data_IF_924154099172
#
_entry.id   IF_924154099172
#
_cell.length_a   1.000
_cell.length_b   1.000
_cell.length_c   1.000
_cell.angle_alpha   90.00
_cell.angle_beta   90.00
_cell.angle_gamma   90.00
#
_symmetry.space_group_name_H-M   'P 1'
#
loop_
_entity.id
_entity.type
_entity.pdbx_description
1 polymer ?
#
# COMPACT_ATOMS: atom_id res chain seq x y z
N UNK A 1 21.82 -16.59 5.16
CA UNK A 1 20.26 -16.70 5.46
C UNK A 1 20.29 -16.29 6.97
N UNK A 2 20.26 -15.13 7.57
CA UNK A 2 19.75 -14.35 8.71
C UNK A 2 18.55 -13.81 8.95
N UNK A 3 18.04 -14.64 9.98
CA UNK A 3 16.48 -14.66 10.55
C UNK A 3 16.05 -13.50 11.29
N UNK A 4 15.90 -12.62 11.15
CA UNK A 4 15.81 -10.96 11.94
C UNK A 4 14.62 -11.50 12.94
N UNK A 5 14.84 -11.86 14.52
CA UNK A 5 13.90 -12.12 15.17
C UNK A 5 13.53 -10.88 15.92
N UNK A 6 12.55 -10.41 15.63
CA UNK A 6 11.52 -9.17 15.99
C UNK A 6 11.29 -9.32 17.73
N UNK A 7 11.90 -8.81 17.88
CA UNK A 7 12.07 -8.29 19.96
C UNK A 7 10.37 -7.32 19.43
N UNK A 8 9.43 -8.80 19.89
CA UNK A 8 8.03 -7.34 20.42
C UNK A 8 8.05 -7.32 22.06
N UNK A 9 9.15 -6.95 22.40
CA UNK A 9 8.55 -6.41 24.03
C UNK A 9 8.11 -5.22 24.13
N UNK A 10 7.07 -4.78 24.89
CA UNK A 10 6.36 -3.53 25.06
C UNK A 10 7.39 -3.04 25.88
N UNK A 11 7.70 -1.88 25.90
CA UNK A 11 8.44 -0.80 26.79
C UNK A 11 7.47 -1.02 28.11
N UNK A 12 7.63 -1.47 28.91
CA UNK A 12 6.64 -1.37 30.05
C UNK A 12 6.98 -0.63 31.65
N UNK A 13 8.31 0.09 31.18
CA UNK A 13 8.64 0.77 32.34
C UNK A 13 8.16 2.17 32.45
N UNK A 14 7.85 2.40 31.39
CA UNK A 14 8.01 4.36 31.84
C UNK A 14 6.61 4.47 32.82
N UNK A 15 6.74 4.93 33.48
CA UNK A 15 6.10 5.10 34.88
C UNK A 15 6.02 6.78 34.97
N UNK A 16 5.57 7.09 34.22
CA UNK A 16 5.37 8.48 34.26
C UNK A 16 5.27 9.34 35.82
N UNK A 17 5.91 9.58 36.56
CA UNK A 17 5.35 9.88 38.02
C UNK A 17 4.63 11.48 37.78
N UNK A 18 5.43 12.47 36.48
CA UNK A 18 4.65 13.58 36.53
C UNK A 18 3.16 13.63 35.77
N UNK A 19 2.19 14.25 36.61
CA UNK A 19 0.67 14.24 35.20
C UNK A 19 1.16 15.74 34.99
N UNK A 20 0.89 14.98 33.34
CA UNK A 20 0.34 16.19 32.40
C UNK A 20 -0.05 17.43 32.70
N UNK A 21 0.21 18.33 32.96
CA UNK A 21 -0.90 19.28 32.64
C UNK A 21 -0.97 19.72 31.38
N UNK A 22 -2.49 19.71 31.60
CA UNK A 22 -2.88 20.71 29.83
C UNK A 22 -2.41 21.69 30.14
N UNK A 23 -2.10 22.08 28.87
CA UNK A 23 -1.81 23.37 28.38
C UNK A 23 -3.13 24.34 28.17
N UNK A 24 -2.75 25.69 29.27
CA UNK A 24 -4.34 26.60 29.39
C UNK A 24 -4.03 27.62 28.03
N UNK A 25 -5.06 27.55 27.46
CA UNK A 25 -4.69 29.05 25.92
C UNK A 25 -3.72 29.91 26.76
N UNK A 26 -3.87 30.31 27.83
CA UNK A 26 -2.60 31.51 28.14
C UNK A 26 -1.31 31.24 28.34
N UNK A 27 -1.17 30.17 27.82
CA UNK A 27 0.12 29.85 28.04
C UNK A 27 1.14 29.91 26.07
N UNK A 28 0.34 30.39 25.09
CA UNK A 28 0.12 30.42 23.77
C UNK A 28 -0.24 32.03 23.29
N UNK A 29 0.61 33.00 22.74
CA UNK A 29 -0.36 34.04 21.91
C UNK A 29 -1.03 33.71 20.77
N UNK A 30 -1.27 31.96 20.54
CA UNK A 30 -2.48 31.95 19.30
C UNK A 30 -3.48 31.27 19.39
N UNK A 31 -4.54 31.49 19.14
CA UNK A 31 -5.92 30.49 19.35
C UNK A 31 -5.34 28.76 18.76
N UNK A 32 -6.07 28.07 20.21
CA UNK A 32 -5.97 26.76 20.09
C UNK A 32 -7.38 26.52 19.53
N UNK A 33 -8.15 25.94 18.59
CA UNK A 33 -9.08 26.07 18.00
C UNK A 33 -10.10 24.77 18.90
N UNK A 34 -9.39 23.80 19.75
CA UNK A 34 -10.23 22.50 20.18
C UNK A 34 -10.43 22.94 21.42
N UNK A 35 -9.89 23.93 22.17
CA UNK A 35 -9.91 24.36 23.81
C UNK A 35 -10.56 25.23 24.00
N UNK A 36 -12.26 24.82 23.88
CA UNK A 36 -13.03 25.05 24.66
C UNK A 36 -13.37 25.10 25.31
N UNK A 37 -13.80 26.26 26.48
CA UNK A 37 -13.60 26.23 27.94
C UNK A 37 -15.46 25.97 27.86
N UNK A 38 -15.33 24.56 28.78
CA UNK A 38 -16.32 23.98 29.03
C UNK A 38 -17.24 25.46 29.93
N UNK A 39 -18.58 25.66 28.57
CA UNK A 39 -19.75 26.34 29.63
C UNK A 39 -20.01 25.42 30.59
N UNK A 40 -19.85 25.75 31.92
CA UNK A 40 -20.54 25.27 33.07
C UNK A 40 -22.07 26.19 33.06
N UNK A 41 -22.53 24.90 32.81
CA UNK A 41 -24.41 25.31 32.69
C UNK A 41 -24.47 25.68 34.40
N UNK A 42 -24.72 27.20 34.40
CA UNK A 42 -25.73 27.52 35.40
C UNK A 42 -26.60 27.20 35.73
N UNK A 43 -26.67 26.38 36.93
CA UNK A 43 -27.88 25.49 37.41
C UNK A 43 -28.72 26.71 37.89
N UNK A 44 -29.95 26.68 37.01
CA UNK A 44 -30.75 27.16 37.71
C UNK A 44 -32.21 26.38 37.61
N UNK A 45 -32.33 25.94 39.02
CA UNK A 45 -33.47 25.13 39.33
C UNK A 45 -34.41 25.86 39.05
N UNK A 46 -35.34 25.33 37.72
CA UNK A 46 -36.65 25.44 37.59
C UNK A 46 -37.36 24.14 37.66
N UNK A 47 -37.70 24.38 38.97
CA UNK A 47 -38.89 23.05 39.64
C UNK A 47 -39.78 23.01 38.29
N UNK A 48 -39.94 21.86 37.68
CA UNK A 48 -41.47 22.12 36.68
C UNK A 48 -41.90 20.17 37.22
N UNK A 49 -42.65 20.69 38.15
CA UNK A 49 -43.66 19.23 38.52
C UNK A 49 -44.67 19.25 37.37
N UNK A 50 -44.28 17.55 36.67
CA UNK A 50 -45.01 17.08 36.18
C UNK A 50 -45.45 15.55 36.75
N UNK A 51 -45.94 15.51 37.39
CA UNK A 51 -46.83 14.03 37.93
C UNK A 51 -47.40 13.15 36.85
N UNK A 52 -46.55 12.55 36.30
CA UNK A 52 -47.23 11.59 35.49
C UNK A 52 -46.99 10.20 36.41
N UNK A 53 -48.47 9.70 36.09
CA UNK A 53 -48.64 8.46 36.93
C UNK A 53 -47.83 7.07 36.60
N UNK A 54 -46.78 6.97 36.97
CA UNK A 54 -45.83 5.80 37.11
C UNK A 54 -46.40 4.80 36.71
N UNK A 55 -46.09 4.00 35.76
CA UNK A 55 -46.90 2.67 35.08
C UNK A 55 -46.41 1.56 36.04
N UNK A 56 -46.91 0.88 37.20
CA UNK A 56 -46.50 0.55 38.07
C UNK A 56 -46.39 -1.02 37.21
N UNK A 57 -45.19 -1.58 36.76
CA UNK A 57 -45.00 -2.57 36.64
C UNK A 57 -44.84 -3.55 37.17
N UNK A 58 -45.70 -4.25 37.68
CA UNK A 58 -46.13 -5.24 38.71
C UNK A 58 -46.10 -6.39 38.10
N UNK A 59 -45.42 -6.83 37.27
CA UNK A 59 -44.90 -7.88 36.92
C UNK A 59 -43.32 -8.14 35.87
N UNK A 60 -42.80 -9.06 36.62
CA UNK A 60 -40.72 -9.36 36.30
C UNK A 60 -40.92 -9.57 34.68
N UNK A 61 -40.54 -8.83 34.21
CA UNK A 61 -40.38 -9.23 32.41
C UNK A 61 -39.64 -10.50 32.59
N UNK A 62 -40.35 -11.84 32.10
CA UNK A 62 -39.47 -13.04 32.23
C UNK A 62 -38.46 -12.87 30.65
N UNK A 63 -37.29 -11.97 31.07
CA UNK A 63 -36.67 -12.25 30.05
C UNK A 63 -35.91 -13.59 29.29
N UNK A 64 -35.90 -14.51 29.85
CA UNK A 64 -35.51 -15.89 29.54
C UNK A 64 -36.45 -16.31 28.20
N UNK A 65 -37.44 -15.45 27.88
CA UNK A 65 -37.96 -15.93 26.30
C UNK A 65 -37.98 -15.37 25.20
N UNK A 66 -37.45 -14.00 25.57
CA UNK A 66 -36.84 -12.98 24.49
C UNK A 66 -35.39 -13.08 23.91
N UNK A 67 -35.24 -14.25 24.21
CA UNK A 67 -33.35 -14.77 23.18
C UNK A 67 -34.09 -15.23 21.76
N UNK A 68 -35.11 -14.49 21.08
CA UNK A 68 -35.63 -14.75 19.83
C UNK A 68 -34.56 -14.60 18.98
N UNK A 69 -34.55 -15.81 18.06
CA UNK A 69 -32.95 -16.49 17.35
C UNK A 69 -33.08 -15.18 16.28
N UNK A 70 -33.75 -14.64 16.05
CA UNK A 70 -34.28 -13.21 15.27
C UNK A 70 -32.89 -11.78 15.91
N UNK A 71 -32.92 -12.18 17.03
CA UNK A 71 -32.35 -11.07 17.80
C UNK A 71 -31.24 -10.94 17.99
N UNK A 72 -30.64 -12.71 18.11
CA UNK A 72 -29.15 -12.59 18.70
C UNK A 72 -28.83 -12.51 17.12
N UNK A 73 -29.47 -13.17 15.60
CA UNK A 73 -28.40 -12.65 14.25
C UNK A 73 -28.74 -11.34 14.45
N UNK A 74 -29.64 -10.44 14.73
CA UNK A 74 -29.41 -8.64 14.57
C UNK A 74 -28.40 -8.73 15.44
N UNK A 75 -28.32 -8.70 16.62
CA UNK A 75 -26.98 -8.33 17.24
C UNK A 75 -25.50 -8.72 16.46
N UNK A 76 -25.62 -9.93 15.76
CA UNK A 76 -24.24 -10.41 14.97
C UNK A 76 -23.91 -9.76 13.94
N UNK A 77 -25.41 -9.27 13.29
CA UNK A 77 -25.23 -8.30 12.11
C UNK A 77 -24.89 -7.02 12.52
N UNK A 78 -25.28 -6.60 13.46
CA UNK A 78 -25.12 -5.26 13.79
C UNK A 78 -23.18 -5.33 13.96
N UNK A 79 -22.68 -6.24 14.92
CA UNK A 79 -21.21 -6.40 15.29
C UNK A 79 -20.67 -6.36 13.92
N UNK A 80 -21.02 -7.46 13.44
CA UNK A 80 -20.44 -7.30 12.00
C UNK A 80 -19.95 -6.30 11.05
N UNK A 81 -21.21 -5.57 10.57
CA UNK A 81 -21.02 -3.78 10.20
C UNK A 81 -20.25 -3.07 11.26
N UNK A 82 -20.29 -2.87 11.89
CA UNK A 82 -19.36 -2.24 13.08
C UNK A 82 -17.72 -2.57 12.53
N UNK A 83 -17.64 -3.27 12.82
CA UNK A 83 -16.55 -3.94 12.52
C UNK A 83 -15.94 -3.84 10.97
N UNK A 84 -16.68 -4.08 10.24
CA UNK A 84 -16.18 -3.68 8.76
C UNK A 84 -16.27 -2.25 8.62
N UNK A 85 -16.78 -1.61 9.45
CA UNK A 85 -16.83 0.25 9.03
C UNK A 85 -15.40 0.70 9.81
N UNK A 86 -15.12 -0.05 10.68
CA UNK A 86 -13.53 -0.06 11.64
C UNK A 86 -12.78 -0.14 10.58
N UNK A 87 -12.64 -1.53 10.10
CA UNK A 87 -11.50 -1.82 9.22
C UNK A 87 -11.59 -0.77 8.00
N UNK A 88 -12.61 -0.34 7.14
CA UNK A 88 -12.49 0.51 6.54
C UNK A 88 -11.58 1.97 7.55
N UNK A 89 -12.03 2.05 7.83
CA UNK A 89 -11.22 3.51 8.39
C UNK A 89 -10.15 3.32 8.80
N UNK A 90 -9.53 2.19 9.40
CA UNK A 90 -8.47 2.29 9.66
C UNK A 90 -7.57 1.77 8.29
N UNK A 91 -7.84 1.50 7.11
CA UNK A 91 -7.28 0.90 6.05
C UNK A 91 -7.23 2.47 5.14
N UNK A 92 -8.13 3.55 5.35
CA UNK A 92 -8.40 4.73 4.71
C UNK A 92 -7.48 5.59 5.57
N UNK A 93 -7.01 5.11 6.32
CA UNK A 93 -5.90 5.96 7.50
C UNK A 93 -4.23 5.74 7.25
N UNK A 94 -4.25 4.05 6.84
CA UNK A 94 -2.96 3.46 6.60
C UNK A 94 -2.55 4.16 4.54
N UNK A 95 -3.26 4.30 4.11
CA UNK A 95 -3.41 4.48 2.84
C UNK A 95 -3.10 5.63 2.32
N UNK A 96 -3.39 7.00 3.54
CA UNK A 96 -3.27 8.04 3.91
C UNK A 96 -1.92 8.31 4.21
N UNK A 97 -1.70 7.45 4.93
CA UNK A 97 -0.23 7.53 5.56
C UNK A 97 1.00 7.03 4.42
N UNK A 98 0.68 6.11 3.95
CA UNK A 98 1.09 5.81 2.36
C UNK A 98 1.99 6.53 1.61
N UNK A 99 0.65 7.39 1.45
CA UNK A 99 0.68 8.55 0.68
C UNK A 99 1.39 9.53 1.16
N UNK A 100 1.73 9.77 1.83
CA UNK A 100 2.57 10.52 2.83
C UNK A 100 3.71 10.25 3.08
N UNK A 101 3.84 9.16 3.14
CA UNK A 101 5.91 8.40 3.15
C UNK A 101 6.18 8.36 1.31
N UNK A 102 5.18 8.02 1.13
CA UNK A 102 5.65 8.16 -1.11
C UNK A 102 5.95 9.34 -1.61
N UNK A 103 5.01 10.67 -0.76
CA UNK A 103 4.66 11.68 -1.26
C UNK A 103 4.40 11.59 -2.50
N UNK A 104 3.42 11.28 -2.36
CA UNK A 104 2.09 10.72 -3.49
C UNK A 104 0.72 11.41 -3.24
N UNK A 105 -0.45 12.02 -4.30
CA UNK A 105 -1.67 11.82 -3.88
C UNK A 105 -1.99 10.42 -3.46
N UNK A 106 -3.21 10.41 -2.79
CA UNK A 106 -4.32 9.19 -2.46
C UNK A 106 -4.80 8.38 -3.69
N UNK A 107 -4.99 9.44 -5.01
CA UNK A 107 -5.79 8.57 -6.09
C UNK A 107 -4.45 8.13 -6.98
N UNK A 108 -3.41 8.58 -7.18
CA UNK A 108 -2.18 8.18 -7.78
C UNK A 108 -1.74 6.84 -7.25
N UNK A 109 -2.08 6.86 -5.86
CA UNK A 109 -1.81 5.02 -5.21
C UNK A 109 -2.91 4.04 -5.24
N UNK A 110 -3.81 4.90 -5.39
CA UNK A 110 -5.12 4.05 -5.86
C UNK A 110 -5.16 3.60 -7.54
N UNK A 111 -4.99 4.31 -7.98
CA UNK A 111 -4.30 4.09 -9.13
C UNK A 111 -3.44 2.78 -9.43
N UNK A 112 -2.09 3.57 -9.12
CA UNK A 112 -0.92 2.30 -9.53
C UNK A 112 -1.55 1.28 -8.34
N UNK A 113 -2.22 0.89 -7.86
CA UNK A 113 -2.70 -0.42 -6.85
C UNK A 113 -3.68 -0.95 -8.03
N UNK A 114 -4.74 0.24 -8.69
CA UNK A 114 -5.46 -0.89 -9.85
C UNK A 114 -5.16 -1.41 -10.86
N UNK A 115 -4.09 -0.69 -11.12
CA UNK A 115 -2.62 -1.01 -12.44
C UNK A 115 -1.92 -2.25 -11.84
N UNK A 116 -1.32 -2.31 -10.67
CA UNK A 116 -0.90 -3.43 -10.60
C UNK A 116 -1.96 -4.95 -10.14
N UNK A 117 -3.05 -4.66 -10.01
CA UNK A 117 -3.87 -5.64 -9.76
C UNK A 117 -4.38 -6.13 -11.18
N UNK A 118 -4.60 -5.18 -12.06
CA UNK A 118 -4.84 -5.52 -13.79
C UNK A 118 -3.47 -6.31 -14.25
N UNK A 119 -2.58 -6.02 -14.06
CA UNK A 119 -1.48 -6.66 -14.23
C UNK A 119 -1.15 -7.95 -13.85
N UNK A 120 -1.33 -8.41 -12.24
CA UNK A 120 -1.64 -9.11 -12.15
C UNK A 120 -2.44 -10.12 -12.48
N UNK A 121 -3.30 -9.81 -12.85
CA UNK A 121 -4.50 -10.56 -13.54
C UNK A 121 -4.39 -11.11 -15.00
N UNK A 122 -3.47 -9.97 -15.38
CA UNK A 122 -3.17 -10.22 -16.87
C UNK A 122 -1.91 -11.24 -17.27
N UNK A 123 -1.31 -11.44 -16.20
CA UNK A 123 0.05 -12.66 -15.82
C UNK A 123 -0.18 -13.95 -15.91
N UNK A 124 -1.17 -14.07 -14.40
CA UNK A 124 -2.47 -15.19 -14.74
C UNK A 124 -2.77 -15.31 -15.68
N UNK A 125 -3.80 -14.89 -17.14
CA UNK A 125 -4.27 -15.17 -17.85
C UNK A 125 -3.20 -15.89 -18.81
N UNK A 126 -2.34 -15.03 -19.23
CA UNK A 126 -1.24 -14.98 -19.98
C UNK A 126 -0.79 -16.71 -19.79
N UNK A 127 -0.31 -16.89 -18.74
CA UNK A 127 0.27 -17.90 -17.20
C UNK A 127 -0.50 -19.37 -18.06
N UNK A 128 -2.21 -18.73 -17.79
CA UNK A 128 -3.15 -19.75 -18.34
C UNK A 128 -3.29 -20.44 -19.52
N UNK A 129 -3.39 -19.84 -20.48
CA UNK A 129 -2.67 -19.43 -22.02
C UNK A 129 -1.75 -20.66 -22.20
N UNK A 130 -0.42 -20.02 -21.61
CA UNK A 130 1.19 -20.72 -21.96
C UNK A 130 0.71 -22.57 -22.00
N UNK A 131 0.13 -22.55 -20.66
CA UNK A 131 -0.07 -23.75 -19.75
C UNK A 131 -0.82 -24.64 -20.83
N UNK A 132 -2.45 -23.98 -21.32
CA UNK A 132 -3.16 -24.49 -22.62
C UNK A 132 -2.56 -24.87 -23.64
N UNK A 133 -1.38 -24.19 -24.17
CA UNK A 133 -0.33 -23.93 -25.21
C UNK A 133 0.54 -25.10 -25.42
N UNK A 134 1.22 -25.46 -24.38
CA UNK A 134 1.94 -26.62 -23.76
C UNK A 134 1.22 -27.68 -23.98
N UNK A 135 0.29 -27.96 -23.42
CA UNK A 135 -0.68 -28.96 -23.33
C UNK A 135 -1.22 -29.74 -24.56
N UNK A 136 -1.55 -28.37 -25.67
CA UNK A 136 -1.75 -28.69 -27.15
C UNK A 136 -0.51 -29.55 -27.57
N UNK A 137 0.96 -28.63 -27.69
CA UNK A 137 2.02 -29.15 -27.85
C UNK A 137 2.08 -30.66 -27.53
N UNK A 138 1.60 -31.28 -26.57
CA UNK A 138 2.31 -32.59 -26.24
C UNK A 138 1.57 -33.49 -26.10
N UNK A 139 0.45 -33.02 -27.18
CA UNK A 139 -0.73 -34.02 -27.68
C UNK A 139 -0.35 -34.59 -28.78
N UNK A 140 0.02 -36.40 -29.32
CA UNK A 140 0.00 -36.52 -30.56
C UNK A 140 -1.17 -36.45 -31.34
N UNK A 141 -1.46 -35.97 -32.71
CA UNK A 141 -2.30 -35.74 -33.85
C UNK A 141 -3.03 -37.01 -34.77
N UNK A 142 -2.31 -38.18 -34.09
CA UNK A 142 -3.07 -39.20 -34.81
C UNK A 142 -4.02 -40.16 -34.80
N UNK A 143 -4.63 -39.86 -33.62
CA UNK A 143 -6.36 -40.41 -33.80
C UNK A 143 -7.45 -39.13 -33.30
N UNK A 144 -8.50 -39.46 -33.86
CA UNK A 144 -9.63 -38.45 -34.26
C UNK A 144 -10.24 -37.72 -32.82
N UNK A 145 -10.12 -38.91 -31.69
CA UNK A 145 -10.37 -38.38 -30.54
C UNK A 145 -9.27 -37.43 -29.50
N UNK A 146 -8.11 -37.36 -30.34
CA UNK A 146 -7.28 -36.42 -30.35
C UNK A 146 -6.75 -34.83 -30.38
N UNK A 147 -7.41 -35.27 -32.13
CA UNK A 147 -8.24 -33.87 -32.44
C UNK A 147 -9.03 -33.24 -31.81
N UNK A 148 -10.23 -33.73 -31.52
CA UNK A 148 -11.03 -33.63 -30.27
C UNK A 148 -10.78 -33.15 -29.62
N UNK A 149 -9.70 -33.34 -28.89
CA UNK A 149 -8.84 -32.86 -27.63
C UNK A 149 -8.62 -31.52 -28.01
N UNK A 150 -7.56 -31.50 -28.69
CA UNK A 150 -7.03 -30.08 -28.94
C UNK A 150 -7.92 -29.10 -29.53
N UNK A 151 -9.29 -29.06 -30.26
CA UNK A 151 -10.30 -28.31 -30.47
C UNK A 151 -11.07 -27.61 -29.13
N UNK A 152 -11.28 -28.85 -28.15
CA UNK A 152 -11.46 -28.10 -26.86
C UNK A 152 -10.61 -27.20 -25.99
N UNK A 153 -9.45 -27.58 -26.35
CA UNK A 153 -8.43 -27.06 -25.48
C UNK A 153 -8.06 -25.38 -26.58
N UNK A 154 -7.86 -25.72 -28.09
CA UNK A 154 -7.81 -23.82 -28.28
C UNK A 154 -9.70 -23.14 -28.38
N UNK A 155 -10.18 -23.99 -28.63
CA UNK A 155 -12.04 -23.29 -27.46
C UNK A 155 -11.93 -22.27 -26.13
N UNK A 156 -10.98 -23.23 -25.40
CA UNK A 156 -10.69 -22.86 -24.25
C UNK A 156 -9.39 -21.26 -24.42
N UNK A 157 -8.81 -21.83 -24.82
CA UNK A 157 -7.69 -20.58 -25.29
C UNK A 157 -8.61 -19.16 -26.11
N UNK A 158 -9.44 -19.38 -26.97
CA UNK A 158 -10.04 -18.22 -27.74
C UNK A 158 -10.51 -17.45 -26.22
N UNK A 159 -11.44 -18.76 -25.58
CA UNK A 159 -12.66 -17.92 -24.48
C UNK A 159 -11.39 -17.05 -23.75
N UNK A 160 -9.75 -16.99 -23.66
CA UNK A 160 -9.09 -16.57 -22.79
C UNK A 160 -8.83 -15.34 -23.22
N UNK A 161 -8.88 -15.05 -24.61
CA UNK A 161 -8.55 -13.89 -25.30
C UNK A 161 -9.46 -12.97 -25.49
N UNK A 162 -10.83 -12.67 -24.75
CA UNK A 162 -11.62 -11.24 -24.50
C UNK A 162 -11.38 -11.01 -23.61
N UNK A 163 -11.42 -11.03 -21.97
CA UNK A 163 -10.43 -10.80 -21.18
C UNK A 163 -9.65 -9.92 -20.83
N UNK A 164 -8.08 -10.75 -21.84
CA UNK A 164 -7.07 -10.59 -22.35
C UNK A 164 -7.20 -8.97 -22.69
N UNK A 165 -7.90 -8.98 -24.09
CA UNK A 165 -8.44 -7.36 -24.90
C UNK A 165 -8.65 -6.85 -23.73
N UNK A 166 -9.94 -6.97 -23.12
CA UNK A 166 -10.08 -6.09 -22.40
C UNK A 166 -9.34 -5.31 -21.63
N UNK A 167 -8.43 -6.07 -20.48
CA UNK A 167 -7.68 -5.62 -19.78
C UNK A 167 -6.35 -5.12 -20.64
N UNK A 168 -5.71 -4.96 -21.58
CA UNK A 168 -5.06 -4.12 -22.37
C UNK A 168 -5.73 -3.04 -22.83
N UNK A 169 -6.97 -3.11 -23.25
CA UNK A 169 -7.77 -2.21 -23.63
C UNK A 169 -8.06 -0.84 -22.22
N UNK A 170 -8.27 -1.30 -21.18
CA UNK A 170 -8.12 -0.41 -20.07
C UNK A 170 -6.72 -0.26 -19.66
N UNK A 171 -5.67 -0.94 -19.52
CA UNK A 171 -4.40 -0.47 -19.63
C UNK A 171 -3.68 0.49 -20.34
N UNK A 172 -4.05 0.63 -21.54
CA UNK A 172 -3.75 1.73 -22.46
C UNK A 172 -4.60 2.94 -22.35
N UNK A 173 -5.93 3.41 -21.67
CA UNK A 173 -6.55 4.51 -21.31
C UNK A 173 -5.93 5.10 -19.67
N UNK A 174 -5.43 3.93 -19.10
CA UNK A 174 -4.76 4.38 -17.67
C UNK A 174 -3.21 5.02 -17.95
N UNK A 175 -2.63 4.94 -19.50
CA UNK A 175 -1.18 5.81 -19.54
C UNK A 175 -1.53 6.83 -20.05
N UNK A 176 -2.72 7.36 -20.24
CA UNK A 176 -2.95 8.95 -20.49
C UNK A 176 -2.77 9.93 -19.79
N UNK A 177 -3.34 9.29 -18.31
CA UNK A 177 -3.01 10.22 -17.22
C UNK A 177 -1.50 10.62 -17.43
N UNK A 178 -0.67 12.07 -17.65
CA UNK A 178 0.52 12.27 -17.36
C UNK A 178 1.14 12.02 -15.98
N UNK A 179 1.96 11.34 -15.91
CA UNK A 179 2.75 11.31 -14.76
C UNK A 179 3.59 12.68 -15.12
N UNK A 180 3.04 13.84 -14.65
CA UNK A 180 4.22 15.22 -14.53
C UNK A 180 4.56 15.19 -13.39
N UNK A 181 6.18 14.07 -14.14
CA UNK A 181 7.18 13.97 -13.63
C UNK A 181 7.51 15.73 -13.83
N UNK A 182 7.90 16.68 -12.97
CA UNK A 182 7.90 18.01 -12.91
C UNK A 182 9.28 17.51 -13.85
N UNK A 183 9.82 18.76 -14.43
CA UNK A 183 11.21 19.15 -14.69
C UNK A 183 12.57 18.74 -13.84
N UNK A 184 11.82 19.62 -12.44
CA UNK A 184 12.57 19.18 -10.93
C UNK A 184 13.03 17.67 -10.96
N UNK A 185 11.48 16.58 -11.10
CA UNK A 185 11.98 15.27 -10.76
C UNK A 185 13.05 14.34 -12.06
N UNK A 186 12.69 15.22 -13.12
CA UNK A 186 13.88 14.88 -14.66
C UNK A 186 15.38 14.82 -13.83
N UNK A 187 15.36 16.28 -13.52
CA UNK A 187 17.11 16.50 -12.91
C UNK A 187 17.64 15.67 -12.10
N UNK A 188 16.58 14.79 -11.05
CA UNK A 188 16.90 13.91 -10.11
C UNK A 188 17.40 12.84 -10.47
N UNK A 189 16.97 12.49 -11.49
CA UNK A 189 16.97 10.78 -12.20
C UNK A 189 18.36 10.99 -13.13
N UNK A 190 18.86 11.95 -13.50
CA UNK A 190 19.90 12.33 -14.82
C UNK A 190 21.35 11.96 -13.46
N UNK A 191 21.41 12.02 -11.97
CA UNK A 191 22.42 11.53 -11.95
C UNK A 191 22.95 9.70 -11.44
N UNK A 192 23.90 10.01 -12.53
CA UNK A 192 24.08 8.24 -12.65
C UNK A 192 24.85 7.89 -11.48
N UNK A 193 24.61 7.12 -10.24
CA UNK A 193 25.12 6.76 -9.23
C UNK A 193 26.14 7.63 -8.68
N UNK A 194 25.82 9.02 -8.46
CA UNK A 194 26.72 9.75 -7.32
C UNK A 194 26.31 8.96 -6.15
N UNK A 195 26.88 7.78 -5.76
CA UNK A 195 26.68 7.54 -4.02
C UNK A 195 26.99 8.45 -3.07
N UNK A 196 25.99 8.64 -2.30
CA UNK A 196 26.28 9.45 -1.12
C UNK A 196 27.66 9.07 -0.35
N UNK A 197 28.80 9.84 -0.76
CA UNK A 197 30.11 9.74 -0.35
C UNK A 197 29.96 10.23 1.27
N UNK A 198 30.13 10.26 1.78
CA UNK A 198 29.64 10.31 3.36
C UNK A 198 31.04 11.95 3.65
N UNK A 199 30.04 12.93 3.39
CA UNK A 199 30.69 14.15 3.25
C UNK A 199 31.43 14.53 4.45
N UNK A 200 30.99 13.50 5.78
CA UNK A 200 31.61 14.24 7.06
C UNK A 200 32.94 13.90 7.24
N UNK A 201 33.64 13.27 6.48
CA UNK A 201 35.16 12.84 6.44
C UNK A 201 36.09 13.78 5.17
N UNK A 202 36.97 14.94 5.56
CA UNK A 202 37.99 15.50 5.03
C UNK A 202 37.44 16.81 4.67
N UNK A 203 36.87 17.46 5.43
CA UNK A 203 37.39 19.40 4.93
C UNK A 203 38.66 19.63 5.32
N UNK A 204 39.17 18.56 6.52
CA UNK A 204 40.85 19.37 7.10
C UNK A 204 41.90 19.28 5.93
N UNK A 205 41.77 18.48 4.75
CA UNK A 205 42.85 18.39 4.32
C UNK A 205 43.26 19.52 2.64
N UNK A 206 42.37 20.75 2.79
CA UNK A 206 43.01 21.44 1.58
C UNK A 206 43.36 22.45 2.25
N UNK A 207 43.61 22.90 3.60
CA UNK A 207 44.75 23.61 3.96
C UNK A 207 46.45 23.30 3.71
N UNK A 208 46.57 22.00 2.92
CA UNK A 208 48.01 21.41 2.50
C UNK A 208 48.78 21.97 1.16
N UNK A 209 48.95 22.89 1.33
CA UNK A 209 49.93 22.81 -0.07
C UNK A 209 50.43 21.91 -0.85
N UNK A 210 49.86 22.08 -2.08
CA UNK A 210 50.87 22.03 -3.25
C UNK A 210 51.97 23.18 -3.64
N UNK A 211 53.14 22.61 -4.14
CA UNK A 211 53.50 21.54 -5.08
C UNK A 211 54.84 20.84 -4.99
N UNK A 212 54.89 19.70 -5.78
CA UNK A 212 56.34 19.52 -5.88
C UNK A 212 55.79 18.27 -6.96
N UNK A 213 56.72 18.38 -8.06
CA UNK A 213 56.73 17.97 -9.28
C UNK A 213 57.17 16.94 -10.03
N UNK A 214 56.72 15.86 -10.20
CA UNK A 214 57.55 14.61 -10.86
C UNK A 214 56.21 13.93 -11.81
N UNK A 215 56.24 14.23 -12.89
CA UNK A 215 57.18 13.60 -14.39
C UNK A 215 57.38 12.04 -14.02
N UNK A 216 56.35 11.45 -14.52
CA UNK A 216 56.63 10.06 -14.80
C UNK A 216 56.03 9.47 -15.97
N UNK A 217 56.68 9.70 -17.37
CA UNK A 217 55.80 8.95 -18.51
C UNK A 217 56.17 7.16 -18.47
N UNK A 218 55.26 6.53 -18.48
CA UNK A 218 55.36 5.25 -19.69
C UNK A 218 53.83 4.52 -19.75
N UNK A 219 53.88 4.36 -21.22
CA UNK A 219 53.63 3.21 -22.09
C UNK A 219 52.27 2.36 -21.71
N UNK A 220 51.06 2.51 -22.83
CA UNK A 220 50.82 1.55 -23.68
C UNK A 220 50.99 -0.05 -23.10
N UNK A 221 50.20 -0.88 -23.71
CA UNK A 221 49.44 -1.05 -24.66
C UNK A 221 48.36 -1.75 -24.62
N UNK A 222 47.11 -1.38 -25.99
CA UNK A 222 45.94 -2.18 -26.24
C UNK A 222 46.67 -3.63 -26.55
N UNK A 223 45.32 -4.77 -26.20
CA UNK A 223 44.71 -6.16 -26.67
C UNK A 223 44.06 -5.79 -27.25
N UNK A 224 44.47 -5.99 -28.66
CA UNK A 224 43.09 -6.45 -30.00
C UNK A 224 42.88 -8.20 -29.49
N UNK A 225 41.84 -8.62 -29.68
CA UNK A 225 41.13 -9.90 -29.39
C UNK A 225 40.93 -9.97 -30.97
N UNK A 226 40.89 -11.08 -32.07
CA UNK A 226 40.41 -11.57 -32.91
C UNK A 226 39.45 -12.30 -33.13
N UNK A 227 38.47 -11.78 -33.59
CA UNK A 227 37.23 -12.66 -34.29
C UNK A 227 37.52 -13.56 -35.17
N UNK A 228 38.00 -15.05 -35.18
CA UNK A 228 37.46 -15.93 -36.19
C UNK A 228 35.99 -16.22 -36.06
N UNK A 229 35.36 -16.16 -37.57
CA UNK A 229 34.08 -16.68 -37.94
C UNK A 229 34.32 -18.62 -38.83
N UNK A 230 34.20 -19.58 -38.06
CA UNK A 230 34.31 -20.59 -38.56
C UNK A 230 32.36 -20.95 -39.64
N UNK A 231 32.68 -20.63 -40.86
CA UNK A 231 31.82 -20.88 -41.53
C UNK A 231 31.68 -22.67 -41.90
N UNK A 232 30.30 -23.40 -41.63
CA UNK A 232 30.78 -24.75 -42.46
C UNK A 232 29.37 -24.91 -43.15
N UNK A 233 29.36 -25.58 -44.50
CA UNK A 233 28.52 -25.20 -45.08
C UNK A 233 27.53 -26.63 -45.18
#
# INVERSE_FOLDING_TARGET
>A
MTQSVQILKPLMHLKYTKKFAYPLQEDYDFPIPYLKTPDIPVSTNEQISYETPAPTLTEPIDLSKAESKAWKNHIQQLKFRKESELRIKQEGIERREKAKSWNMSIDVIDQRLLLAAQLTTLQDLHGKKALIELEILKIPLTSNTNKKKVMKLDDKIRKLSPPIDEILSSLSSLKGTPYYVSAEDCTLELRPNKRMVNITHNLDLLLSLHPEKRVCTRDSPESRLNTSSTFIG
#
